data_IF_370284551998
#
_entry.id   IF_370284551998
#
_cell.length_a   1.000
_cell.length_b   1.000
_cell.length_c   1.000
_cell.angle_alpha   90.00
_cell.angle_beta   90.00
_cell.angle_gamma   90.00
#
_symmetry.space_group_name_H-M   'P 1'
#
loop_
_entity.id
_entity.type
_entity.pdbx_description
1 polymer ?
#
# COMPACT_ATOMS: atom_id res chain seq x y z
N UNK A 1 -12.99 14.05 -8.25
CA UNK A 1 -11.56 13.54 -8.73
C UNK A 1 -11.28 13.00 -7.28
N UNK A 2 -11.04 11.51 -7.12
CA UNK A 2 -10.19 10.68 -6.20
C UNK A 2 -8.23 10.89 -6.68
N UNK A 3 -8.26 11.59 -5.56
CA UNK A 3 -7.00 12.07 -4.96
C UNK A 3 -6.20 11.00 -4.05
N UNK A 4 -6.97 10.27 -3.78
CA UNK A 4 -6.57 9.39 -2.64
C UNK A 4 -4.96 8.47 -2.95
N UNK A 5 -5.69 8.04 -4.63
CA UNK A 5 -4.06 6.70 -4.96
C UNK A 5 -3.08 7.71 -5.28
N UNK A 6 -2.74 8.83 -5.68
CA UNK A 6 -1.87 9.86 -5.54
C UNK A 6 -1.03 10.34 -4.31
N UNK A 7 -2.20 10.67 -3.76
CA UNK A 7 -1.58 10.62 -2.06
C UNK A 7 -0.74 9.21 -1.43
N UNK A 8 -1.33 8.20 -1.72
CA UNK A 8 -0.82 6.96 -1.51
C UNK A 8 0.31 6.88 -2.01
N UNK A 9 0.67 6.80 -3.46
CA UNK A 9 1.79 6.67 -4.11
C UNK A 9 3.16 7.66 -3.71
N UNK A 10 2.99 8.72 -3.41
CA UNK A 10 3.74 9.80 -2.93
C UNK A 10 3.91 9.73 -1.45
N UNK A 11 3.29 9.06 -0.67
CA UNK A 11 3.71 8.56 0.70
C UNK A 11 4.47 7.30 0.55
N UNK A 12 4.04 6.49 -0.41
CA UNK A 12 5.04 5.47 0.02
C UNK A 12 6.28 5.21 -0.76
N UNK A 13 7.01 6.47 -1.80
CA UNK A 13 7.47 6.54 -2.35
C UNK A 13 9.09 7.44 -1.06
N UNK A 14 8.29 8.68 -0.26
CA UNK A 14 8.79 9.03 0.56
C UNK A 14 9.52 7.90 1.49
N UNK A 15 8.53 7.06 1.72
CA UNK A 15 9.17 6.11 2.75
C UNK A 15 9.97 5.00 2.09
N UNK A 16 10.05 4.45 0.79
CA UNK A 16 10.99 4.17 -0.32
C UNK A 16 12.84 4.69 0.28
N UNK A 17 12.28 6.34 0.12
CA UNK A 17 13.52 6.90 0.53
C UNK A 17 14.01 6.63 1.74
N UNK A 18 13.55 7.15 2.70
CA UNK A 18 14.16 7.02 4.26
C UNK A 18 14.23 5.57 4.31
N UNK A 19 14.12 4.51 3.61
CA UNK A 19 14.33 3.25 3.54
C UNK A 19 15.54 2.68 2.78
N UNK A 20 15.77 3.45 1.84
CA UNK A 20 17.18 3.86 1.06
C UNK A 20 18.11 4.11 2.16
N UNK A 21 17.91 5.54 2.43
CA UNK A 21 18.94 5.68 3.63
C UNK A 21 19.35 5.52 4.64
N UNK A 22 18.77 4.11 5.10
CA UNK A 22 18.69 3.50 6.28
C UNK A 22 19.53 2.42 5.89
N UNK A 23 19.92 2.14 4.44
CA UNK A 23 20.62 0.99 3.54
C UNK A 23 19.47 -0.28 3.72
N UNK A 24 18.12 -0.13 4.13
CA UNK A 24 17.49 -1.69 3.80
C UNK A 24 17.49 -1.70 2.29
N UNK A 25 17.47 -3.05 1.71
CA UNK A 25 17.28 -3.83 0.58
C UNK A 25 15.96 -3.19 -0.07
N UNK A 26 15.69 -2.15 -0.56
CA UNK A 26 14.91 -1.60 -1.69
C UNK A 26 13.87 -2.18 -2.12
N UNK A 27 14.54 -3.60 -2.77
CA UNK A 27 13.93 -5.38 -3.26
C UNK A 27 12.96 -5.80 -2.01
N UNK A 28 13.24 -6.04 -0.81
CA UNK A 28 12.54 -6.58 0.50
C UNK A 28 11.54 -5.22 1.13
N UNK A 29 11.71 -3.87 0.71
CA UNK A 29 10.71 -3.11 1.02
C UNK A 29 9.61 -3.21 0.47
N UNK A 30 9.87 -3.08 -0.80
CA UNK A 30 8.85 -3.32 -2.18
C UNK A 30 8.17 -4.98 -2.06
N UNK A 31 8.76 -6.18 -1.40
CA UNK A 31 7.72 -6.80 -1.26
C UNK A 31 7.08 -6.94 -0.16
N UNK A 32 7.36 -6.34 0.88
CA UNK A 32 6.15 -5.86 1.87
C UNK A 32 4.88 -5.01 1.74
N UNK A 33 5.94 -4.03 0.82
CA UNK A 33 4.46 -2.80 0.86
C UNK A 33 3.38 -3.67 -0.68
N UNK A 34 4.10 -4.75 -1.30
CA UNK A 34 2.98 -5.30 -1.94
C UNK A 34 2.05 -6.47 -1.40
N UNK A 35 2.75 -7.15 -0.15
CA UNK A 35 2.11 -7.56 0.39
C UNK A 35 1.17 -7.20 1.25
N UNK A 36 1.73 -5.80 2.23
CA UNK A 36 0.34 -5.33 2.85
C UNK A 36 -0.41 -4.42 2.07
N UNK A 37 -0.18 -3.66 0.43
CA UNK A 37 -1.67 -3.51 -0.27
C UNK A 37 -1.96 -4.19 -0.56
N UNK A 38 -1.97 -5.59 -0.86
CA UNK A 38 -2.77 -6.71 -1.53
C UNK A 38 -3.31 -7.59 -0.46
N UNK A 39 -2.84 -7.48 0.77
CA UNK A 39 -3.79 -7.84 1.99
C UNK A 39 -4.76 -7.40 2.42
N UNK A 40 -4.26 -5.58 2.67
CA UNK A 40 -5.09 -4.05 2.54
C UNK A 40 -6.54 -4.62 1.25
N UNK A 41 -5.65 -4.34 0.44
CA UNK A 41 -6.72 -4.11 -0.83
C UNK A 41 -8.04 -5.73 -0.88
N UNK A 42 -7.38 -6.72 -0.30
CA UNK A 42 -8.40 -7.80 -0.10
C UNK A 42 -9.45 -7.37 1.06
N UNK A 43 -8.85 -7.15 2.07
CA UNK A 43 -9.66 -7.23 3.23
C UNK A 43 -11.23 -6.08 3.32
N UNK A 44 -10.32 -4.96 2.78
CA UNK A 44 -11.16 -3.94 2.24
C UNK A 44 -11.87 -4.38 0.98
N UNK A 45 -11.82 -5.63 0.01
CA UNK A 45 -12.62 -6.13 -1.01
C UNK A 45 -13.93 -7.02 -0.29
N UNK A 46 -13.34 -7.57 0.65
CA UNK A 46 -14.20 -8.60 1.70
C UNK A 46 -15.30 -7.59 2.15
N UNK A 47 -14.79 -6.56 3.18
CA UNK A 47 -15.51 -5.61 3.89
C UNK A 47 -16.78 -4.53 2.39
N UNK A 48 -16.26 -4.67 1.85
CA UNK A 48 -17.03 -4.26 0.39
C UNK A 48 -18.76 -4.82 -0.53
N UNK A 49 -17.76 -5.94 0.04
CA UNK A 49 -18.50 -7.18 -0.72
C UNK A 49 -19.71 -7.48 0.69
N UNK A 50 -19.14 -7.65 1.66
CA UNK A 50 -19.99 -7.80 2.47
C UNK A 50 -21.28 -6.93 2.72
N UNK A 51 -20.80 -5.44 2.76
CA UNK A 51 -22.16 -4.37 2.81
C UNK A 51 -22.68 -4.14 1.35
N UNK A 52 -22.19 -4.65 0.32
CA UNK A 52 -23.74 -4.53 -0.41
C UNK A 52 -24.15 -5.73 -0.98
N UNK A 53 -24.39 -6.78 -0.40
CA UNK A 53 -25.01 -8.24 0.20
C UNK A 53 -26.33 -7.65 1.19
N UNK A 54 -26.16 -6.59 1.86
CA UNK A 54 -26.74 -6.24 2.97
C UNK A 54 -27.95 -5.42 2.40
#
# INVERSE_FOLDING_TARGET
MKWTPIAAIICLAGLEVVAMLKGIDGALFGIVVAAIAGLGGYEIKVLKDKRKGG
#
